data_IF_453651691863
#
_entry.id   IF_453651691863
#
_cell.length_a   1.000
_cell.length_b   1.000
_cell.length_c   1.000
_cell.angle_alpha   90.00
_cell.angle_beta   90.00
_cell.angle_gamma   90.00
#
_symmetry.space_group_name_H-M   'P 1'
#
loop_
_entity.id
_entity.type
_entity.pdbx_description
1 polymer ?
#
# COMPACT_ATOMS: atom_id res chain seq x y z
N UNK A 1 8.69 8.25 12.78
CA UNK A 1 8.02 8.89 11.26
C UNK A 1 6.69 9.14 11.43
N UNK A 2 6.29 8.02 10.59
CA UNK A 2 4.23 8.18 10.43
C UNK A 2 3.57 8.52 11.78
N UNK A 3 3.50 8.10 12.72
CA UNK A 3 3.17 8.24 13.71
C UNK A 3 3.62 9.96 14.18
N UNK A 4 5.03 10.16 14.12
CA UNK A 4 5.25 11.40 14.48
C UNK A 4 4.91 12.75 13.38
N UNK A 5 4.51 12.65 12.47
CA UNK A 5 4.48 13.22 11.39
C UNK A 5 2.81 13.42 11.37
N UNK A 6 2.16 12.29 11.67
CA UNK A 6 0.65 12.56 12.32
C UNK A 6 0.11 13.25 13.66
N UNK A 7 1.11 13.34 14.66
CA UNK A 7 1.29 14.10 15.21
C UNK A 7 1.30 15.39 15.67
N UNK A 8 2.04 15.57 14.33
CA UNK A 8 2.65 17.52 14.21
C UNK A 8 1.58 17.94 13.04
N UNK A 9 0.40 17.14 12.96
CA UNK A 9 -0.76 17.53 11.83
C UNK A 9 -1.23 18.55 12.56
N UNK A 10 -2.46 19.44 12.66
CA UNK A 10 -2.65 20.39 12.91
C UNK A 10 -3.94 20.85 12.49
N UNK A 11 -5.36 21.00 13.18
CA UNK A 11 -6.54 22.17 11.93
C UNK A 11 -7.81 22.31 13.32
N UNK A 12 -9.09 22.90 13.02
CA UNK A 12 -9.69 23.22 13.84
C UNK A 12 -10.95 22.87 13.20
N UNK A 13 -11.33 22.44 12.25
CA UNK A 13 -12.86 22.31 11.48
C UNK A 13 -12.96 20.99 10.80
N UNK A 14 -12.82 19.92 11.51
CA UNK A 14 -12.81 18.76 10.85
C UNK A 14 -11.66 18.53 9.81
N UNK A 15 -11.09 19.39 9.70
CA UNK A 15 -9.47 19.43 8.99
C UNK A 15 -8.50 19.34 9.18
N UNK A 16 -7.97 18.27 9.22
CA UNK A 16 -6.33 18.01 9.42
C UNK A 16 -5.27 18.10 8.82
N UNK A 17 -4.41 19.58 9.15
CA UNK A 17 -3.70 19.78 7.69
C UNK A 17 -1.87 19.74 8.40
N UNK A 18 -1.47 19.31 7.37
CA UNK A 18 0.21 19.33 7.91
C UNK A 18 0.94 20.40 6.93
N UNK A 19 1.31 21.32 7.72
CA UNK A 19 2.02 22.20 7.52
C UNK A 19 3.40 21.99 6.97
N UNK A 20 3.77 22.54 6.12
CA UNK A 20 4.85 22.40 5.02
C UNK A 20 6.21 22.80 5.72
N UNK A 21 5.98 23.45 6.55
CA UNK A 21 7.36 23.77 7.52
C UNK A 21 7.38 22.67 8.56
N UNK A 22 6.72 21.54 8.67
CA UNK A 22 6.42 21.12 9.59
C UNK A 22 7.26 19.08 8.83
N UNK A 23 7.10 19.38 7.48
CA UNK A 23 7.95 18.78 6.59
C UNK A 23 8.70 18.85 6.22
N UNK A 24 9.16 20.09 5.79
CA UNK A 24 10.83 20.63 5.50
C UNK A 24 11.27 20.22 6.72
N UNK A 25 11.30 20.61 7.63
CA UNK A 25 12.28 20.38 8.78
C UNK A 25 12.42 19.21 9.81
N UNK A 26 11.79 18.28 9.49
CA UNK A 26 11.32 16.87 9.81
C UNK A 26 12.54 15.89 9.63
N UNK A 27 13.69 15.75 10.48
CA UNK A 27 15.27 15.38 10.34
C UNK A 27 14.42 13.36 9.93
N UNK A 28 15.05 12.85 9.36
CA UNK A 28 15.07 11.14 8.40
C UNK A 28 16.20 11.27 8.61
N UNK A 29 15.87 9.42 9.27
CA UNK A 29 17.56 8.91 9.33
C UNK A 29 17.48 8.28 8.00
N UNK A 30 18.23 8.71 7.15
CA UNK A 30 19.32 8.10 5.64
C UNK A 30 20.11 7.18 6.20
N UNK A 31 19.86 5.97 5.81
CA UNK A 31 20.81 5.01 5.70
C UNK A 31 21.90 5.38 4.34
N UNK A 32 22.96 4.51 4.68
CA UNK A 32 24.22 4.42 3.70
C UNK A 32 23.60 3.74 2.44
N UNK A 33 23.77 4.24 0.76
CA UNK A 33 23.10 4.15 -0.29
C UNK A 33 23.14 2.91 -0.73
N UNK A 34 24.37 1.49 -0.35
CA UNK A 34 23.94 0.00 -0.53
C UNK A 34 22.70 -0.18 -0.07
N UNK A 35 22.22 0.05 0.98
CA UNK A 35 21.12 -0.27 2.15
C UNK A 35 19.47 0.37 1.86
N UNK A 36 19.79 1.65 1.12
CA UNK A 36 19.06 2.50 0.51
C UNK A 36 18.36 1.34 -0.96
N UNK A 37 19.14 1.15 -1.61
CA UNK A 37 19.06 0.13 -2.81
C UNK A 37 18.38 -1.33 -2.24
N UNK A 38 19.27 -1.98 -1.03
CA UNK A 38 19.00 -3.89 -0.63
C UNK A 38 17.29 -3.31 -0.24
N UNK A 39 16.85 -1.87 0.46
CA UNK A 39 15.78 -1.86 1.08
C UNK A 39 14.73 -1.89 -0.27
N UNK A 40 15.19 -0.76 -1.08
CA UNK A 40 14.14 -0.73 -2.52
C UNK A 40 13.79 -1.98 -3.16
N UNK A 41 14.56 -3.28 -3.40
CA UNK A 41 15.05 -4.30 -3.93
C UNK A 41 14.08 -5.43 -3.35
N UNK A 42 13.73 -5.68 -1.87
CA UNK A 42 13.34 -6.32 -1.11
C UNK A 42 11.05 -5.39 -0.91
N UNK A 43 11.41 -4.30 -1.19
CA UNK A 43 9.82 -3.85 -1.20
C UNK A 43 9.41 -4.33 -2.30
N UNK A 44 10.04 -4.10 -3.37
CA UNK A 44 9.86 -4.63 -5.27
C UNK A 44 8.98 -5.93 -5.42
N UNK A 45 9.93 -6.45 -4.05
CA UNK A 45 9.72 -8.07 -4.29
C UNK A 45 8.50 -8.47 -4.10
N UNK A 46 8.16 -8.33 -2.42
CA UNK A 46 6.99 -8.04 -2.07
C UNK A 46 6.20 -7.29 -3.02
N UNK A 47 6.04 -6.21 -3.10
CA UNK A 47 5.04 -5.66 -4.50
C UNK A 47 4.70 -6.35 -5.64
N UNK A 48 5.09 -7.33 -6.04
CA UNK A 48 5.63 -7.85 -7.11
C UNK A 48 4.85 -9.78 -6.55
N UNK A 49 4.51 -9.93 -5.59
CA UNK A 49 4.04 -10.79 -4.72
C UNK A 49 2.95 -10.39 -4.39
N UNK A 50 2.13 -9.32 -4.25
CA UNK A 50 0.94 -8.98 -3.85
C UNK A 50 0.16 -8.75 -5.21
N UNK A 51 1.30 -8.35 -6.06
CA UNK A 51 0.07 -8.70 -7.15
C UNK A 51 -0.04 -9.59 -7.80
N UNK A 52 0.86 -10.79 -7.79
CA UNK A 52 0.58 -11.97 -7.89
C UNK A 52 -0.92 -12.79 -7.24
N UNK A 53 -0.62 -12.24 -6.10
CA UNK A 53 -1.85 -12.67 -5.26
C UNK A 53 -3.28 -12.33 -5.48
N UNK A 54 -3.18 -10.97 -5.78
CA UNK A 54 -4.54 -10.42 -6.11
C UNK A 54 -4.77 -11.37 -7.85
N UNK A 55 -3.87 -11.16 -8.51
CA UNK A 55 -4.39 -11.61 -10.34
C UNK A 55 -4.76 -13.16 -9.24
N UNK A 56 -4.05 -14.07 -8.63
CA UNK A 56 -4.61 -15.37 -7.98
C UNK A 56 -6.45 -15.33 -7.59
N UNK A 57 -6.35 -14.33 -6.90
CA UNK A 57 -7.89 -14.21 -6.29
C UNK A 57 -8.85 -13.61 -7.28
N UNK A 58 -8.59 -13.22 -7.98
CA UNK A 58 -9.40 -12.26 -9.60
C UNK A 58 -9.95 -13.46 -10.55
N UNK A 59 -8.93 -14.74 -10.23
CA UNK A 59 -9.22 -16.02 -11.59
C UNK A 59 -9.90 -16.59 -10.72
N UNK A 60 -9.62 -16.99 -9.58
CA UNK A 60 -10.11 -17.72 -8.55
C UNK A 60 -11.66 -17.30 -8.62
N UNK A 61 -12.15 -16.15 -8.39
CA UNK A 61 -13.09 -15.29 -8.08
C UNK A 61 -14.11 -15.76 -9.42
N UNK A 62 -13.50 -15.16 -10.68
CA UNK A 62 -14.17 -15.40 -12.03
C UNK A 62 -14.47 -17.15 -12.01
N UNK A 63 -13.40 -17.55 -11.63
CA UNK A 63 -13.81 -19.09 -12.24
C UNK A 63 -14.84 -19.70 -11.34
N UNK A 64 -15.05 -19.49 -10.39
CA UNK A 64 -16.11 -19.39 -8.75
C UNK A 64 -17.59 -19.13 -9.80
N UNK A 65 -17.37 -17.63 -10.44
CA UNK A 65 -18.54 -16.92 -11.02
C UNK A 65 -19.02 -18.00 -12.53
N UNK A 66 -18.06 -18.16 -12.90
CA UNK A 66 -18.32 -19.07 -14.18
C UNK A 66 -19.21 -20.41 -13.81
N UNK A 67 -18.66 -20.89 -13.12
CA UNK A 67 -19.22 -22.63 -12.93
C UNK A 67 -20.58 -21.81 -11.94
N UNK A 68 -20.47 -21.62 -11.47
CA UNK A 68 -22.03 -20.81 -10.42
C UNK A 68 -23.00 -20.72 -12.01
N UNK A 69 -22.55 -19.55 -12.77
CA UNK A 69 -23.44 -19.60 -13.83
C UNK A 69 -24.06 -20.64 -14.48
N UNK A 70 -22.93 -21.25 -14.83
CA UNK A 70 -23.08 -23.29 -15.33
C UNK A 70 -23.89 -23.64 -15.09
N UNK A 71 -23.89 -23.84 -13.86
CA UNK A 71 -24.99 -24.61 -12.84
C UNK A 71 -26.07 -24.02 -13.05
N UNK A 72 -26.88 -22.90 -12.71
CA UNK A 72 -27.44 -22.46 -13.37
C UNK A 72 -28.52 -22.22 -14.31
N UNK A 73 -27.81 -22.39 -15.19
CA UNK A 73 -28.48 -22.31 -16.54
C UNK A 73 -28.65 -23.89 -17.13
N UNK A 74 -27.90 -24.75 -16.26
CA UNK A 74 -28.46 -26.41 -16.19
C UNK A 74 -29.31 -26.73 -15.53
N UNK A 75 -30.43 -25.75 -14.93
CA UNK A 75 -31.69 -26.05 -14.21
C UNK A 75 -32.49 -25.58 -14.76
#
# INVERSE_FOLDING_TARGET
>A
VQNEIEGSASGTTNQIELNTSTVTNHLMPLPPLPEQHRIVARIDQLMALCDRLDQQIDAATSKQTELLNAVMSAV
#
